data_IF_641597871902
#
_entry.id   IF_641597871902
#
_cell.length_a   1.000
_cell.length_b   1.000
_cell.length_c   1.000
_cell.angle_alpha   90.00
_cell.angle_beta   90.00
_cell.angle_gamma   90.00
#
_symmetry.space_group_name_H-M   'P 1'
#
loop_
_entity.id
_entity.type
_entity.pdbx_description
1 polymer ?
#
# COMPACT_ATOMS: atom_id res chain seq x y z
N UNK A 1 2.19 15.05 -23.28
CA UNK A 1 2.61 15.82 -22.01
C UNK A 1 1.45 15.99 -21.51
N UNK A 2 0.50 16.77 -21.34
CA UNK A 2 -0.71 17.14 -20.31
C UNK A 2 -1.11 15.69 -20.04
N UNK A 3 -1.03 14.77 -21.22
CA UNK A 3 -2.20 13.57 -20.24
C UNK A 3 -1.36 12.56 -19.36
N UNK A 4 0.03 12.58 -19.71
CA UNK A 4 0.91 11.98 -18.86
C UNK A 4 0.97 12.53 -17.15
N UNK A 5 1.44 13.91 -17.36
CA UNK A 5 1.09 14.95 -16.19
C UNK A 5 -0.16 14.54 -15.04
N UNK A 6 -1.53 14.11 -16.12
CA UNK A 6 -2.89 14.06 -15.58
C UNK A 6 -2.30 12.25 -14.70
N UNK A 7 -2.30 11.33 -15.59
CA UNK A 7 -1.84 10.19 -14.97
C UNK A 7 -0.62 10.14 -13.82
N UNK A 8 0.02 10.53 -13.77
CA UNK A 8 0.91 10.62 -12.76
C UNK A 8 -0.04 11.19 -11.75
N UNK A 9 -1.01 12.43 -11.63
CA UNK A 9 -1.38 12.70 -10.50
C UNK A 9 -2.18 12.45 -10.13
N UNK A 10 -3.05 11.24 -10.67
CA UNK A 10 -3.77 10.70 -10.35
C UNK A 10 -3.21 8.98 -9.80
N UNK A 11 -2.25 8.81 -10.07
CA UNK A 11 -1.44 7.62 -9.74
C UNK A 11 -1.04 7.92 -8.16
N UNK A 12 -0.50 9.08 -8.57
CA UNK A 12 -0.21 9.74 -6.70
C UNK A 12 -1.43 9.84 -5.65
N UNK A 13 -2.44 10.24 -6.63
CA UNK A 13 -3.59 10.37 -5.52
C UNK A 13 -4.11 8.72 -5.18
N UNK A 14 -4.13 7.86 -6.22
CA UNK A 14 -4.20 6.35 -5.42
C UNK A 14 -3.25 5.66 -4.65
N UNK A 15 -1.94 5.69 -5.39
CA UNK A 15 -0.93 5.74 -3.96
C UNK A 15 -1.40 5.98 -2.30
N UNK A 16 -1.96 7.56 -2.54
CA UNK A 16 -1.78 8.04 -0.99
C UNK A 16 -3.07 7.48 -0.21
N UNK A 17 -4.08 7.32 -0.98
CA UNK A 17 -5.66 6.90 -0.84
C UNK A 17 -5.29 5.34 -0.24
N UNK A 18 -4.28 4.72 -1.03
CA UNK A 18 -4.37 3.21 -0.70
C UNK A 18 -3.73 3.41 0.18
N UNK A 19 -2.33 4.25 0.78
CA UNK A 19 -1.58 4.19 1.95
C UNK A 19 -2.19 4.60 3.27
N UNK A 20 -3.40 5.23 2.87
CA UNK A 20 -4.48 5.46 4.62
C UNK A 20 -5.12 4.10 4.49
N UNK A 21 -5.82 3.58 3.43
CA UNK A 21 -6.68 2.26 3.74
C UNK A 21 -5.78 1.24 4.58
N UNK A 22 -4.34 0.94 3.82
CA UNK A 22 -3.47 -0.25 4.38
C UNK A 22 -2.60 0.66 5.89
N UNK A 23 -2.62 1.52 6.00
CA UNK A 23 -2.52 1.76 7.89
C UNK A 23 -3.71 1.52 8.48
N UNK A 24 -5.02 1.98 7.75
CA UNK A 24 -5.87 1.68 9.16
C UNK A 24 -6.15 0.57 9.00
N UNK A 25 -5.70 -1.03 8.20
CA UNK A 25 -5.81 -2.07 8.19
C UNK A 25 -4.66 -2.94 9.45
N UNK A 26 -3.76 -1.89 9.11
CA UNK A 26 -2.60 -2.59 10.06
C UNK A 26 -2.80 -1.70 11.72
N UNK A 27 -3.81 -0.85 12.26
CA UNK A 27 -4.15 -0.52 13.17
C UNK A 27 -5.07 -1.67 13.96
N UNK A 28 -6.25 -1.84 13.39
CA UNK A 28 -7.04 -3.12 13.53
C UNK A 28 -6.58 -4.46 13.42
N UNK A 29 -5.51 -4.87 12.65
CA UNK A 29 -4.29 -5.89 12.79
C UNK A 29 -3.97 -5.61 14.49
N UNK A 30 -3.12 -4.72 14.42
CA UNK A 30 -2.93 -4.69 15.69
C UNK A 30 -3.73 -4.86 17.22
N UNK A 31 -4.78 -4.05 17.12
CA UNK A 31 -5.57 -3.73 18.32
C UNK A 31 -6.52 -5.50 18.53
N UNK A 32 -6.45 -6.72 17.02
CA UNK A 32 -6.30 -7.86 17.45
C UNK A 32 -6.05 -8.38 17.52
N UNK A 33 -4.47 -8.48 17.67
CA UNK A 33 -3.30 -9.08 18.02
C UNK A 33 -3.10 -9.01 19.90
N UNK A 34 -3.91 -7.45 20.16
CA UNK A 34 -3.83 -7.09 21.18
C UNK A 34 -4.91 -7.59 22.34
N UNK A 35 -6.27 -7.78 21.71
CA UNK A 35 -7.02 -8.14 21.77
C UNK A 35 -7.46 -9.92 22.02
N UNK A 36 -6.71 -10.50 21.57
CA UNK A 36 -6.05 -11.91 21.62
C UNK A 36 -4.70 -12.24 22.82
N UNK A 37 -4.22 -11.48 22.59
CA UNK A 37 -3.18 -11.70 24.10
C UNK A 37 -3.80 -11.43 25.12
N UNK A 38 -4.46 -10.79 25.49
CA UNK A 38 -5.15 -9.63 26.36
C UNK A 38 -6.20 -10.92 26.55
N UNK A 39 -6.72 -11.98 25.65
CA UNK A 39 -7.63 -12.60 26.17
C UNK A 39 -6.64 -14.29 26.69
N UNK A 40 -6.03 -14.23 26.00
CA UNK A 40 -4.71 -15.65 26.17
C UNK A 40 -4.61 -15.37 27.74
N UNK A 41 -3.49 -14.58 28.18
CA UNK A 41 -3.49 -13.76 29.49
C UNK A 41 -4.32 -14.36 30.80
N UNK A 42 -5.87 -13.78 30.35
CA UNK A 42 -6.76 -13.72 31.10
C UNK A 42 -7.31 -15.11 31.41
N UNK A 43 -7.16 -15.62 30.09
CA UNK A 43 -7.76 -17.08 30.11
C UNK A 43 -6.53 -18.37 30.87
N UNK A 44 -4.94 -17.94 30.66
CA UNK A 44 -4.30 -18.53 31.84
C UNK A 44 -4.16 -18.24 32.80
N UNK A 45 -4.10 -16.96 33.37
CA UNK A 45 -4.44 -16.69 35.05
C UNK A 45 -5.57 -17.49 35.65
N UNK A 46 -6.49 -17.65 35.05
CA UNK A 46 -7.89 -18.10 35.34
C UNK A 46 -7.81 -19.85 35.55
N UNK A 47 -6.93 -20.34 34.73
CA UNK A 47 -6.76 -21.68 34.78
C UNK A 47 -5.84 -22.03 35.96
N UNK A 48 -5.00 -21.04 35.91
CA UNK A 48 -3.89 -21.04 37.11
C UNK A 48 -4.47 -21.12 38.31
N UNK A 49 -5.46 -20.26 38.39
CA UNK A 49 -6.14 -19.58 39.87
C UNK A 49 -7.17 -21.08 40.23
N UNK A 50 -7.70 -21.54 39.15
CA UNK A 50 -8.94 -22.86 39.16
C UNK A 50 -7.83 -23.61 39.92
N UNK A 51 -6.73 -23.94 38.95
CA UNK A 51 -5.82 -25.23 39.46
C UNK A 51 -5.35 -25.04 41.06
N UNK A 52 -4.95 -23.85 41.63
CA UNK A 52 -4.18 -23.40 42.93
C UNK A 52 -5.10 -23.27 43.68
N UNK A 53 -6.64 -22.93 43.41
CA UNK A 53 -7.19 -22.68 44.74
C UNK A 53 -8.08 -24.02 44.68
N UNK A 54 -8.29 -24.73 44.03
CA UNK A 54 -9.22 -25.64 43.92
C UNK A 54 -10.58 -24.74 43.83
N UNK A 55 -11.13 -23.55 43.24
CA UNK A 55 -12.15 -22.84 43.12
C UNK A 55 -13.32 -23.78 41.93
N UNK A 56 -14.65 -23.20 41.71
CA UNK A 56 -15.37 -23.71 40.64
C UNK A 56 -14.42 -23.31 39.55
N UNK A 57 -14.52 -24.93 38.56
CA UNK A 57 -13.95 -24.75 37.00
C UNK A 57 -15.75 -24.24 36.42
N UNK A 58 -15.55 -23.27 35.45
CA UNK A 58 -16.60 -23.32 34.96
C UNK A 58 -16.51 -23.29 33.54
N UNK A 59 -16.74 -24.77 33.02
CA UNK A 59 -16.05 -25.21 31.78
C UNK A 59 -16.69 -24.23 30.10
N UNK A 60 -17.99 -23.54 30.26
CA UNK A 60 -18.89 -22.98 29.42
C UNK A 60 -17.77 -21.56 29.47
N UNK A 61 -17.84 -21.11 30.73
CA UNK A 61 -16.54 -19.80 30.30
C UNK A 61 -15.46 -20.42 29.75
N UNK A 62 -14.24 -20.76 29.62
CA UNK A 62 -13.68 -21.25 28.95
C UNK A 62 -13.87 -21.60 27.32
N UNK A 63 -14.83 -22.77 27.41
CA UNK A 63 -15.27 -22.66 25.99
C UNK A 63 -15.76 -21.33 25.12
N UNK A 64 -16.20 -20.22 26.09
CA UNK A 64 -16.86 -19.08 25.66
C UNK A 64 -15.29 -18.56 24.88
N UNK A 65 -14.38 -18.39 25.88
CA UNK A 65 -13.06 -17.83 25.19
C UNK A 65 -12.39 -18.14 24.54
N UNK A 66 -12.20 -19.39 24.62
CA UNK A 66 -11.83 -20.21 23.25
C UNK A 66 -12.26 -20.07 21.90
N UNK A 67 -13.55 -19.84 21.86
CA UNK A 67 -14.00 -19.47 20.58
C UNK A 67 -14.08 -18.58 20.38
N UNK A 68 -14.07 -17.14 21.23
CA UNK A 68 -13.88 -15.67 20.86
C UNK A 68 -12.10 -15.53 20.15
N UNK A 69 -11.06 -16.42 20.60
CA UNK A 69 -9.89 -16.28 20.60
C UNK A 69 -9.79 -17.07 18.93
N UNK A 70 -10.44 -18.38 18.67
CA UNK A 70 -10.56 -18.52 17.60
C UNK A 70 -11.11 -17.70 16.90
N UNK A 71 -12.05 -17.07 17.04
CA UNK A 71 -12.72 -16.01 16.14
C UNK A 71 -11.97 -15.06 15.90
N UNK A 72 -11.04 -14.29 16.91
CA UNK A 72 -10.03 -13.00 16.48
C UNK A 72 -9.34 -13.91 15.64
N UNK A 73 -8.22 -14.94 15.77
CA UNK A 73 -7.30 -15.51 15.19
C UNK A 73 -7.97 -15.84 13.46
N UNK A 74 -9.22 -15.81 13.40
CA UNK A 74 -9.68 -16.42 11.88
C UNK A 74 -9.58 -14.77 11.09
N UNK A 75 -9.99 -13.60 12.40
CA UNK A 75 -10.19 -12.31 11.25
C UNK A 75 -9.11 -11.90 11.47
N UNK A 76 -8.03 -11.99 12.56
CA UNK A 76 -6.55 -11.35 12.16
C UNK A 76 -5.83 -12.06 11.00
N UNK A 77 -6.22 -13.43 10.59
CA UNK A 77 -5.69 -13.54 9.13
C UNK A 77 -6.32 -13.32 8.22
N UNK A 78 -7.41 -12.73 8.23
CA UNK A 78 -8.37 -12.06 6.44
C UNK A 78 -7.74 -10.54 6.95
N UNK A 79 -7.40 -9.98 7.93
CA UNK A 79 -6.62 -9.15 7.94
C UNK A 79 -4.94 -8.98 7.28
N UNK A 80 -4.83 -9.72 7.80
CA UNK A 80 -3.36 -10.17 6.87
C UNK A 80 -3.43 -10.59 5.55
N UNK A 81 -4.35 -10.90 4.84
CA UNK A 81 -4.75 -11.27 3.68
C UNK A 81 -4.98 -10.22 2.86
N UNK A 82 -5.63 -9.37 3.58
CA UNK A 82 -6.28 -8.38 3.04
C UNK A 82 -5.34 -6.83 2.88
N UNK A 83 -3.79 -6.88 3.88
CA UNK A 83 -2.98 -6.07 4.21
C UNK A 83 -1.69 -6.48 3.18
N UNK A 84 -2.04 -7.85 2.53
CA UNK A 84 -0.67 -8.11 1.98
C UNK A 84 -1.21 -8.07 0.17
N UNK A 85 -2.55 -7.88 -0.06
CA UNK A 85 -2.96 -7.57 -1.38
C UNK A 85 -3.68 -6.13 -1.36
N UNK A 86 -3.35 -5.34 -0.50
CA UNK A 86 -3.21 -4.00 -0.67
C UNK A 86 -2.13 -3.71 -1.01
N UNK A 87 -0.80 -4.32 -0.40
CA UNK A 87 0.83 -3.78 -0.22
C UNK A 87 0.69 -4.18 -1.79
N UNK A 88 0.32 -5.26 -2.45
CA UNK A 88 0.82 -5.68 -4.21
C UNK A 88 0.06 -4.38 -4.82
N UNK A 89 -1.35 -3.92 -4.82
CA UNK A 89 -1.52 -3.18 -5.49
C UNK A 89 -0.81 -1.31 -5.25
N UNK A 90 -0.46 -0.95 -4.06
CA UNK A 90 -0.04 -0.35 -4.05
C UNK A 90 1.76 -0.39 -4.88
N UNK A 91 2.26 -1.78 -4.69
CA UNK A 91 3.12 -1.75 -5.50
C UNK A 91 3.08 -1.55 -6.99
N UNK A 92 2.21 -2.39 -7.27
CA UNK A 92 1.44 -2.11 -8.87
C UNK A 92 1.54 -0.50 -9.41
N UNK A 93 0.66 0.45 -8.74
CA UNK A 93 0.44 1.50 -8.41
C UNK A 93 2.06 2.47 -8.96
N UNK A 94 2.77 2.01 -8.11
CA UNK A 94 4.55 2.90 -8.04
C UNK A 94 4.95 2.51 -9.04
N UNK A 95 5.08 1.34 -9.89
CA UNK A 95 5.55 0.90 -11.01
C UNK A 95 4.83 1.34 -12.07
N UNK A 96 3.39 1.77 -12.27
CA UNK A 96 3.04 2.58 -13.22
C UNK A 96 3.19 3.99 -12.99
N UNK A 97 3.30 4.59 -12.44
CA UNK A 97 3.63 5.90 -12.23
C UNK A 97 4.70 6.13 -12.62
N UNK A 98 6.09 5.13 -12.17
CA UNK A 98 7.08 5.60 -12.64
C UNK A 98 7.28 5.14 -14.45
N UNK A 99 6.65 4.31 -14.81
CA UNK A 99 6.42 4.33 -15.90
C UNK A 99 6.27 5.39 -17.20
N UNK A 100 4.95 6.43 -16.28
CA UNK A 100 4.57 7.42 -16.89
C UNK A 100 5.45 8.45 -16.93
N UNK A 101 6.44 8.37 -15.71
CA UNK A 101 7.31 9.52 -15.34
C UNK A 101 8.43 9.40 -16.73
N UNK A 102 9.17 8.33 -16.72
CA UNK A 102 9.91 8.00 -17.70
C UNK A 102 9.16 7.99 -19.83
N UNK A 103 7.90 8.02 -19.65
CA UNK A 103 7.28 8.46 -20.75
C UNK A 103 7.42 9.49 -20.73
N UNK A 104 7.14 10.56 -19.70
CA UNK A 104 6.90 12.07 -19.80
C UNK A 104 8.59 12.20 -20.00
N UNK A 105 9.53 12.06 -19.69
CA UNK A 105 10.98 12.47 -19.97
C UNK A 105 11.03 12.40 -21.60
N UNK A 106 10.83 10.77 -21.54
CA UNK A 106 11.04 10.66 -23.20
C UNK A 106 10.47 11.43 -24.10
N UNK A 107 9.32 12.13 -23.88
CA UNK A 107 8.34 12.96 -24.95
C UNK A 107 9.23 14.53 -24.66
N UNK A 108 9.56 14.65 -23.73
CA UNK A 108 10.29 15.92 -23.11
C UNK A 108 11.83 16.19 -24.34
N UNK A 109 12.52 15.37 -24.19
CA UNK A 109 13.38 15.02 -24.88
C UNK A 109 13.75 15.14 -26.62
N UNK A 110 12.49 14.32 -26.77
CA UNK A 110 12.52 14.58 -28.31
C UNK A 110 11.72 15.87 -28.51
N UNK A 111 10.54 16.14 -27.84
CA UNK A 111 10.62 17.45 -28.54
C UNK A 111 11.67 18.74 -28.12
N UNK A 112 12.29 18.54 -27.35
CA UNK A 112 14.07 19.42 -27.14
C UNK A 112 14.99 19.03 -28.27
N UNK A 113 14.92 17.87 -29.02
CA UNK A 113 16.01 17.40 -30.22
C UNK A 113 15.23 18.38 -31.42
N UNK A 114 13.82 18.20 -31.57
CA UNK A 114 12.97 18.52 -32.63
C UNK A 114 13.22 20.15 -32.56
N UNK A 115 13.34 20.65 -31.63
CA UNK A 115 13.03 21.78 -31.48
C UNK A 115 15.26 22.37 -31.81
N UNK A 116 15.67 22.14 -31.67
CA UNK A 116 17.46 21.83 -31.71
C UNK A 116 17.68 21.84 -33.26
N UNK A 117 17.13 20.71 -33.64
CA UNK A 117 17.20 20.52 -35.39
C UNK A 117 16.27 21.44 -36.13
N UNK A 118 15.24 22.22 -35.55
CA UNK A 118 14.85 23.44 -36.58
C UNK A 118 15.34 24.33 -36.21
N UNK A 119 16.32 24.73 -34.98
CA UNK A 119 16.85 26.13 -34.75
C UNK A 119 18.23 25.96 -35.85
N UNK A 120 18.67 24.57 -35.72
CA UNK A 120 20.01 24.61 -36.62
C UNK A 120 19.57 24.35 -37.63
N UNK A 121 18.66 23.85 -38.71
CA UNK A 121 17.87 24.25 -39.89
C UNK A 121 17.74 25.65 -40.62
N UNK A 122 16.76 25.93 -39.55
CA UNK A 122 16.74 27.71 -39.68
C UNK A 122 18.38 28.83 -40.17
N UNK A 123 18.82 28.36 -38.93
CA UNK A 123 20.35 28.74 -38.69
C UNK A 123 21.07 28.36 -40.84
N UNK A 124 21.02 27.27 -40.69
CA UNK A 124 21.80 26.61 -42.14
C UNK A 124 21.09 27.49 -42.96
N UNK A 125 19.80 27.70 -43.28
CA UNK A 125 18.93 28.76 -44.44
C UNK A 125 19.45 30.06 -44.48
N UNK A 126 19.96 30.59 -43.24
CA UNK A 126 20.09 32.08 -42.96
C UNK A 126 21.60 32.00 -44.05
N UNK A 127 22.45 30.93 -43.79
CA UNK A 127 23.59 30.64 -44.05
C UNK A 127 24.00 30.38 -46.03
N UNK A 128 23.10 29.80 -46.12
CA UNK A 128 23.07 28.75 -47.91
C UNK A 128 23.30 30.27 -48.34
N UNK A 129 24.57 30.41 -48.96
CA UNK A 129 25.19 31.07 -49.90
C UNK A 129 23.82 31.11 -51.00
N UNK A 130 23.75 32.47 -51.63
CA UNK A 130 22.81 32.56 -52.91
C UNK A 130 23.49 31.93 -53.56
N UNK A 131 23.18 31.23 -54.54
CA UNK A 131 23.69 30.52 -55.81
C UNK A 131 22.76 31.33 -56.10
N UNK A 132 23.61 32.41 -56.77
CA UNK A 132 23.73 33.68 -58.06
C UNK A 132 24.81 33.04 -59.06
#
# INVERSE_FOLDING_TARGET
>A
MKTYCILIKQAKAEIEQKQKELNQILRDKLNLEQQIEHLLETFEREQVGVSLHKSFFNPKYFDRVSNKIKAYSHLLKTKNDEYDALKDEIFGLFSRRKQYEILLENLERKLALEHQKKEAEEIEDLFRPNSR
#
